data_IF_981625594446
#
_entry.id   IF_981625594446
#
_cell.length_a   1.000
_cell.length_b   1.000
_cell.length_c   1.000
_cell.angle_alpha   90.00
_cell.angle_beta   90.00
_cell.angle_gamma   90.00
#
_symmetry.space_group_name_H-M   'P 1'
#
loop_
_entity.id
_entity.type
_entity.pdbx_description
1 polymer ?
#
# COMPACT_ATOMS: atom_id res chain seq x y z
N UNK A 1 3.73 -10.98 -9.47
CA UNK A 1 3.69 -10.53 -7.98
C UNK A 1 2.39 -9.71 -7.73
N UNK A 2 1.52 -9.72 -7.00
CA UNK A 2 -0.17 -9.19 -6.52
C UNK A 2 0.29 -8.51 -5.11
N UNK A 3 -0.19 -7.73 -5.12
CA UNK A 3 -0.59 -6.86 -3.43
C UNK A 3 -2.09 -6.83 -3.14
N UNK A 4 -3.15 -7.22 -3.74
CA UNK A 4 -4.44 -7.27 -3.45
C UNK A 4 -4.69 -9.08 -3.02
N UNK A 5 -5.91 -9.18 -1.91
CA UNK A 5 -6.30 -10.53 -2.01
C UNK A 5 -6.69 -11.09 -3.41
N UNK A 6 -6.42 -12.26 -3.84
CA UNK A 6 -6.86 -13.02 -4.69
C UNK A 6 -7.58 -14.75 -4.57
N UNK A 7 -9.01 -14.60 -4.88
CA UNK A 7 -9.66 -15.29 -4.63
C UNK A 7 -10.04 -16.10 -5.98
N UNK A 8 -9.41 -17.09 -6.47
CA UNK A 8 -9.88 -17.40 -7.60
C UNK A 8 -9.49 -19.05 -7.16
N UNK A 9 -10.44 -20.16 -7.53
CA UNK A 9 -10.04 -21.34 -7.51
C UNK A 9 -8.92 -22.71 -8.34
N UNK A 10 -8.67 -21.34 -9.50
CA UNK A 10 -7.91 -22.01 -9.88
C UNK A 10 -6.03 -21.17 -10.29
N UNK A 11 -6.20 -20.66 -9.64
CA UNK A 11 -4.88 -20.04 -8.81
C UNK A 11 -4.35 -20.66 -7.79
N UNK A 12 -2.95 -20.54 -7.96
CA UNK A 12 -2.07 -20.79 -6.76
C UNK A 12 -1.33 -19.13 -6.16
N UNK A 13 -1.55 -19.01 -4.85
CA UNK A 13 -1.40 -17.62 -4.06
C UNK A 13 -0.72 -18.36 -2.84
N UNK A 14 0.47 -17.14 -3.13
CA UNK A 14 2.23 -17.87 -2.52
C UNK A 14 2.33 -16.39 -1.80
N UNK A 15 1.78 -16.13 -0.47
CA UNK A 15 2.47 -15.12 0.08
C UNK A 15 4.16 -15.27 0.16
N UNK A 16 4.88 -14.01 -0.11
CA UNK A 16 6.00 -14.20 -0.13
C UNK A 16 6.72 -12.81 0.63
N UNK A 17 6.12 -12.06 1.17
CA UNK A 17 6.76 -10.75 1.49
C UNK A 17 5.42 -10.11 2.17
N UNK A 18 5.87 -8.98 3.37
CA UNK A 18 5.00 -8.22 3.61
C UNK A 18 4.88 -6.76 3.47
N UNK A 19 3.87 -5.88 3.01
CA UNK A 19 3.97 -4.51 2.83
C UNK A 19 3.22 -3.70 4.17
N UNK A 20 3.66 -2.68 4.02
CA UNK A 20 3.19 -1.97 5.13
C UNK A 20 2.70 -0.60 4.26
N UNK A 21 1.86 -0.02 4.67
CA UNK A 21 1.11 0.93 4.07
C UNK A 21 1.32 2.34 5.27
N UNK A 22 1.67 3.22 4.86
CA UNK A 22 1.58 4.45 5.84
C UNK A 22 0.81 5.87 4.95
N UNK A 23 0.30 6.87 6.25
CA UNK A 23 0.00 7.92 6.30
C UNK A 23 0.77 9.10 5.83
N UNK A 24 0.69 10.06 4.66
CA UNK A 24 1.66 10.33 3.94
C UNK A 24 1.33 11.76 4.00
N UNK A 25 1.94 12.79 4.85
CA UNK A 25 1.49 14.05 4.53
C UNK A 25 3.12 15.24 4.55
N UNK A 26 3.00 16.42 3.35
CA UNK A 26 4.21 17.12 3.12
C UNK A 26 4.54 17.93 5.12
N UNK A 27 5.56 18.18 4.61
CA UNK A 27 6.66 18.38 5.83
C UNK A 27 6.08 19.55 7.04
N UNK A 28 5.16 20.48 6.32
CA UNK A 28 4.34 21.55 7.04
C UNK A 28 2.70 21.63 7.65
N UNK A 29 2.70 19.98 7.06
CA UNK A 29 1.23 19.32 7.80
C UNK A 29 1.21 19.77 9.57
N UNK A 30 0.05 19.86 9.63
CA UNK A 30 -0.16 19.36 11.62
C UNK A 30 0.32 18.60 12.33
N UNK A 31 0.32 17.02 11.21
CA UNK A 31 0.25 16.00 11.82
C UNK A 31 1.55 15.22 11.45
N UNK A 32 2.56 16.08 10.79
CA UNK A 32 3.72 16.05 10.20
C UNK A 32 4.87 15.31 11.67
N UNK A 33 4.40 15.90 12.82
CA UNK A 33 5.20 15.38 13.76
C UNK A 33 4.89 14.59 14.55
N UNK A 34 3.76 13.30 14.08
CA UNK A 34 3.22 12.74 14.77
C UNK A 34 4.07 11.26 14.29
N UNK A 35 4.49 10.67 15.47
CA UNK A 35 4.45 9.36 14.85
C UNK A 35 3.78 7.99 13.87
N UNK A 36 2.31 8.17 14.84
CA UNK A 36 1.14 7.22 14.84
C UNK A 36 0.14 8.24 14.27
N UNK A 37 -0.77 7.76 13.24
CA UNK A 37 -2.10 8.31 13.49
C UNK A 37 -3.18 7.46 13.13
N UNK A 38 -4.21 7.21 13.42
CA UNK A 38 -5.06 6.78 12.96
C UNK A 38 -6.38 6.70 11.86
N UNK A 39 -6.81 6.05 11.47
CA UNK A 39 -8.02 6.69 10.29
C UNK A 39 -8.85 7.26 10.42
N UNK A 40 -9.60 7.26 11.70
CA UNK A 40 -10.34 8.47 12.12
C UNK A 40 -10.15 10.12 12.06
N UNK A 41 -8.74 10.47 12.26
CA UNK A 41 -7.83 11.31 12.28
C UNK A 41 -7.87 11.76 10.94
N UNK A 42 -7.25 10.55 9.91
CA UNK A 42 -7.08 10.65 8.26
C UNK A 42 -8.22 11.55 7.69
N UNK A 43 -9.64 10.94 8.17
CA UNK A 43 -10.98 11.13 7.82
C UNK A 43 -11.26 12.68 8.00
N UNK A 44 -10.87 13.47 8.45
CA UNK A 44 -10.90 14.94 9.10
C UNK A 44 -10.08 15.89 7.98
N UNK A 45 -9.66 14.91 7.03
CA UNK A 45 -8.42 15.88 5.95
C UNK A 45 -8.86 15.45 4.27
N UNK A 46 -9.03 16.28 3.23
CA UNK A 46 -9.15 16.26 1.95
C UNK A 46 -8.19 14.80 1.71
N UNK A 47 -8.23 13.92 1.38
CA UNK A 47 -7.97 12.04 0.91
C UNK A 47 -7.42 12.28 -0.89
N UNK A 48 -6.35 11.80 -0.76
CA UNK A 48 -5.95 11.88 -2.61
C UNK A 48 -6.12 10.41 -2.09
N UNK A 49 -6.79 9.45 -3.07
CA UNK A 49 -7.48 8.38 -3.31
C UNK A 49 -7.07 7.53 -4.86
N UNK A 50 -6.06 6.44 -4.90
CA UNK A 50 -6.10 5.31 -6.40
C UNK A 50 -7.31 5.22 -6.82
N UNK A 51 -7.38 5.27 -8.10
CA UNK A 51 -8.23 4.87 -9.42
C UNK A 51 -8.98 3.78 -8.54
N UNK A 52 -10.06 3.45 -9.17
CA UNK A 52 -10.79 1.57 -8.60
C UNK A 52 -9.98 0.70 -9.66
N UNK A 53 -10.12 -0.55 -8.65
CA UNK A 53 -9.30 -0.96 -9.20
C UNK A 53 -7.82 -1.68 -8.84
N UNK A 54 -6.70 -0.32 -8.08
CA UNK A 54 -6.01 -0.36 -7.25
C UNK A 54 -5.79 -1.02 -5.85
N UNK A 55 -4.59 -1.79 -5.81
CA UNK A 55 -4.83 -3.29 -4.83
C UNK A 55 -4.53 -2.12 -3.75
N UNK A 56 -3.70 -0.85 -3.50
CA UNK A 56 -4.04 0.17 -2.23
C UNK A 56 -4.81 0.44 -1.89
N UNK A 57 -6.23 1.40 -2.65
CA UNK A 57 -7.48 1.06 -2.65
C UNK A 57 -8.29 0.32 -1.73
N UNK A 58 -7.74 -0.78 -2.24
CA UNK A 58 -8.90 -1.75 -1.95
C UNK A 58 -8.54 -2.28 -0.61
N UNK A 59 -7.24 -2.45 -0.27
CA UNK A 59 -6.87 -2.27 0.78
C UNK A 59 -7.55 -1.64 2.41
N UNK A 60 -7.12 -0.45 1.58
CA UNK A 60 -7.68 1.10 2.47
C UNK A 60 -8.99 0.93 2.79
N UNK A 61 -10.25 1.05 1.38
CA UNK A 61 -11.20 0.44 1.98
C UNK A 61 -11.90 -0.45 2.99
N UNK A 62 -11.23 -1.75 2.45
CA UNK A 62 -11.72 -2.97 3.28
C UNK A 62 -11.15 -2.58 4.95
N UNK A 63 -10.28 -1.81 5.40
CA UNK A 63 -10.06 -1.69 6.57
C UNK A 63 -10.82 -0.55 6.98
N UNK A 64 -11.04 0.88 6.56
CA UNK A 64 -11.71 1.78 6.94
C UNK A 64 -13.70 0.97 7.40
N UNK A 65 -13.69 0.32 6.25
CA UNK A 65 -15.18 -0.36 6.41
C UNK A 65 -15.76 -1.44 7.31
N UNK A 66 -14.25 -1.93 7.45
CA UNK A 66 -14.66 -3.36 9.03
C UNK A 66 -14.15 -2.49 10.16
N UNK A 67 -12.76 -1.82 10.30
CA UNK A 67 -12.57 -1.19 11.72
C UNK A 67 -12.99 -0.02 11.99
N UNK A 68 -13.74 0.95 11.39
CA UNK A 68 -13.80 2.46 12.08
C UNK A 68 -15.47 2.11 12.04
N UNK A 69 -16.64 1.07 11.61
CA UNK A 69 -17.85 1.43 11.11
C UNK A 69 -17.75 2.35 10.92
N UNK A 70 -17.67 3.03 9.88
CA UNK A 70 -17.70 4.39 9.59
C UNK A 70 -18.65 4.55 8.16
N UNK A 71 -19.46 5.07 8.25
CA UNK A 71 -20.76 5.17 7.22
C UNK A 71 -20.49 6.29 5.94
N UNK A 72 -19.54 7.08 6.55
CA UNK A 72 -18.97 7.88 5.81
C UNK A 72 -17.70 8.07 4.88
N UNK A 73 -17.34 7.52 5.40
CA UNK A 73 -15.76 6.73 4.61
C UNK A 73 -14.68 7.89 4.55
N UNK A 74 -13.82 7.57 3.65
CA UNK A 74 -12.79 8.46 3.13
C UNK A 74 -13.42 10.06 2.48
N UNK A 75 -12.61 11.43 3.34
CA UNK A 75 -13.28 12.34 2.28
C UNK A 75 -12.50 12.61 1.30
N UNK A 76 -12.73 11.67 0.32
CA UNK A 76 -11.80 11.60 -1.43
C UNK A 76 -12.15 13.09 -2.18
N UNK A 77 -11.11 13.94 -2.34
CA UNK A 77 -11.28 15.17 -3.16
C UNK A 77 -10.56 14.51 -4.33
N UNK A 78 -9.88 14.13 -4.01
CA UNK A 78 -9.06 13.17 -5.86
C UNK A 78 -8.78 12.00 -6.25
N UNK A 79 -8.95 11.45 -7.23
CA UNK A 79 -8.49 10.18 -7.47
C UNK A 79 -7.31 10.28 -8.66
N UNK A 80 -6.40 9.31 -8.39
CA UNK A 80 -5.10 9.45 -9.10
C UNK A 80 -4.42 8.40 -9.63
N UNK A 81 -4.71 8.22 -10.91
CA UNK A 81 -4.07 6.84 -11.78
C UNK A 81 -3.00 5.90 -11.47
N UNK A 82 -1.92 7.10 -10.82
CA UNK A 82 -0.92 6.06 -10.20
C UNK A 82 -0.17 7.20 -9.14
N UNK A 83 0.60 6.36 -8.22
CA UNK A 83 1.24 6.11 -7.25
C UNK A 83 2.01 8.21 -6.88
N UNK A 84 3.07 8.05 -8.37
CA UNK A 84 3.73 9.08 -8.84
C UNK A 84 2.73 10.33 -8.42
N UNK A 85 1.81 10.20 -9.15
CA UNK A 85 0.52 10.88 -9.05
C UNK A 85 0.00 11.48 -7.86
N UNK A 86 -0.05 10.36 -7.42
CA UNK A 86 -0.75 11.23 -5.66
C UNK A 86 0.28 11.37 -4.85
N UNK A 87 1.67 10.93 -4.57
CA UNK A 87 2.70 11.45 -4.10
C UNK A 87 3.02 13.12 -4.52
N UNK A 88 2.89 13.95 -5.79
CA UNK A 88 3.07 14.70 -6.06
C UNK A 88 1.85 15.95 -5.76
N UNK A 89 0.48 14.83 -5.60
CA UNK A 89 -0.43 16.32 -5.00
C UNK A 89 -0.55 15.97 -3.85
N UNK A 90 0.45 15.25 -2.64
CA UNK A 90 0.46 15.35 -1.17
C UNK A 90 1.21 16.39 -0.96
N UNK A 91 2.58 16.41 -2.34
CA UNK A 91 3.94 17.05 -1.79
C UNK A 91 3.52 18.49 -2.35
N UNK A 92 2.14 18.77 -2.87
CA UNK A 92 1.66 19.92 -3.43
C UNK A 92 0.74 20.53 -2.46
N UNK A 93 0.34 20.39 -1.24
CA UNK A 93 -0.35 20.04 -0.07
C UNK A 93 -2.04 20.28 -0.23
N UNK A 94 -2.39 19.20 -1.28
CA UNK A 94 -3.86 19.43 -1.80
C UNK A 94 -4.16 18.32 -1.14
N UNK A 95 -3.89 17.72 -0.12
CA UNK A 95 -4.64 16.44 1.28
C UNK A 95 -3.69 15.55 1.49
N UNK A 96 -3.60 14.62 2.06
CA UNK A 96 -3.05 13.05 2.73
C UNK A 96 -3.39 12.42 1.87
N UNK A 97 -2.75 11.06 1.99
CA UNK A 97 -2.98 10.01 1.59
C UNK A 97 -2.16 8.76 1.98
N UNK A 98 -2.93 7.70 1.98
CA UNK A 98 -2.08 6.48 2.30
C UNK A 98 -1.08 5.39 1.25
N UNK A 99 0.03 5.34 1.52
CA UNK A 99 0.71 4.63 0.59
C UNK A 99 1.41 3.38 1.18
N UNK A 100 2.39 2.80 -0.25
CA UNK A 100 3.07 1.85 0.56
C UNK A 100 4.61 2.37 1.02
N UNK A 101 5.36 1.85 2.10
CA UNK A 101 6.64 2.60 3.05
C UNK A 101 7.63 2.82 1.86
N UNK A 102 7.68 1.36 1.25
CA UNK A 102 8.33 1.16 0.45
C UNK A 102 8.47 2.46 -0.98
N UNK A 103 7.11 2.41 -1.72
CA UNK A 103 7.19 3.97 -2.68
C UNK A 103 7.48 5.03 -2.32
N UNK A 104 8.04 5.06 -1.11
CA UNK A 104 8.16 6.96 -0.42
C UNK A 104 9.98 7.38 -0.29
N UNK A 105 10.77 5.84 -0.27
CA UNK A 105 12.02 6.10 0.16
C UNK A 105 12.91 7.19 -0.35
N UNK A 106 12.57 7.63 -1.71
CA UNK A 106 13.13 8.83 -2.30
C UNK A 106 12.70 9.93 -1.46
N UNK A 107 10.86 10.76 -1.35
CA UNK A 107 10.48 11.44 -0.65
C UNK A 107 10.98 11.92 0.68
N UNK A 108 11.61 10.65 1.30
CA UNK A 108 12.01 10.59 2.58
C UNK A 108 13.00 11.23 2.44
N UNK A 109 13.99 10.44 1.81
CA UNK A 109 15.21 10.99 2.03
C UNK A 109 15.28 12.44 1.38
N UNK A 110 14.62 13.20 0.54
CA UNK A 110 14.51 14.38 -0.17
C UNK A 110 13.53 15.39 1.23
N UNK A 111 12.96 15.08 2.05
CA UNK A 111 12.10 15.60 3.37
C UNK A 111 10.95 16.49 2.27
N UNK A 112 10.95 15.78 1.42
CA UNK A 112 9.35 16.35 0.65
C UNK A 112 8.29 15.96 1.06
N UNK A 113 7.73 14.83 1.65
CA UNK A 113 6.93 14.08 2.26
C UNK A 113 7.72 13.97 3.58
N UNK A 114 6.48 13.68 4.56
CA UNK A 114 6.76 12.61 5.96
C UNK A 114 5.79 11.63 6.55
N UNK A 115 6.37 10.40 6.15
CA UNK A 115 5.48 9.60 6.24
C UNK A 115 5.18 9.22 8.07
N UNK A 116 3.77 8.84 8.50
CA UNK A 116 3.31 8.65 9.88
C UNK A 116 2.85 7.38 9.76
N UNK A 117 3.28 6.30 10.60
CA UNK A 117 2.78 5.20 10.87
C UNK A 117 1.16 4.59 11.05
N UNK A 118 0.68 3.90 10.58
CA UNK A 118 -0.79 3.87 11.20
C UNK A 118 -1.10 2.88 12.23
N UNK A 119 -1.94 3.66 13.12
CA UNK A 119 -2.65 2.62 14.30
C UNK A 119 -4.00 2.10 13.95
N UNK A 120 -4.15 0.99 13.82
CA UNK A 120 -3.62 0.11 14.02
C UNK A 120 -2.88 -0.12 13.05
N UNK A 121 -1.63 -0.85 12.83
CA UNK A 121 -0.91 -0.88 11.37
C UNK A 121 -1.82 -1.40 10.06
N UNK A 122 -1.48 -1.29 9.19
CA UNK A 122 -1.91 -1.79 7.85
C UNK A 122 -0.86 -2.43 7.35
N UNK A 123 -0.98 -3.88 7.21
CA UNK A 123 0.33 -4.85 6.64
C UNK A 123 -0.62 -5.57 5.57
N UNK A 124 -0.25 -5.51 4.62
CA UNK A 124 -0.35 -6.88 3.64
C UNK A 124 0.17 -7.39 2.58
N UNK A 125 0.14 -8.54 2.53
CA UNK A 125 0.97 -9.47 2.14
C UNK A 125 1.07 -8.95 0.49
N UNK A 126 2.14 -8.76 -0.29
CA UNK A 126 2.69 -9.63 -1.47
C UNK A 126 2.75 -10.67 -2.03
N UNK A 127 2.43 -11.35 -2.98
CA UNK A 127 2.14 -12.85 -3.32
C UNK A 127 1.92 -13.04 -4.60
N UNK A 128 2.97 -14.29 -4.57
CA UNK A 128 3.20 -14.65 -6.17
C UNK A 128 2.24 -15.51 -6.53
N UNK A 129 1.77 -15.12 -8.08
CA UNK A 129 0.32 -15.45 -8.09
C UNK A 129 0.42 -16.19 -9.76
N UNK A 130 0.06 -17.36 -9.58
CA UNK A 130 0.28 -18.71 -10.92
C UNK A 130 -0.93 -19.37 -11.02
N UNK A 131 -1.10 -19.85 -12.54
CA UNK A 131 -2.27 -20.42 -12.31
C UNK A 131 -1.81 -21.87 -11.85
N UNK A 132 -2.81 -22.86 -11.42
CA UNK A 132 -3.11 -24.25 -11.29
C UNK A 132 -2.72 -25.45 -12.76
N UNK A 133 -1.27 -25.58 -12.99
CA UNK A 133 -1.33 -26.01 -14.31
C UNK A 133 -0.91 -27.43 -13.71
N UNK A 134 -1.18 -28.65 -14.35
CA UNK A 134 -0.51 -29.74 -14.32
C UNK A 134 0.96 -29.78 -14.77
N UNK A 135 0.89 -29.00 -16.01
CA UNK A 135 2.52 -29.00 -16.28
C UNK A 135 3.11 -27.93 -16.40
N UNK A 136 3.95 -27.63 -15.46
CA UNK A 136 5.03 -26.58 -15.45
C UNK A 136 6.19 -25.96 -16.33
N UNK A 137 6.37 -25.33 -16.74
CA UNK A 137 8.02 -25.30 -17.41
C UNK A 137 8.46 -24.77 -16.49
N UNK A 138 9.93 -25.55 -16.60
CA UNK A 138 11.23 -25.76 -15.66
C UNK A 138 11.65 -24.11 -15.40
N UNK A 139 11.36 -23.40 -16.50
CA UNK A 139 11.83 -21.39 -16.15
C UNK A 139 11.35 -21.22 -15.21
N UNK A 140 10.25 -21.21 -15.03
CA UNK A 140 9.05 -21.55 -14.49
C UNK A 140 9.31 -21.40 -12.47
N UNK A 141 9.50 -22.45 -12.44
CA UNK A 141 9.81 -23.03 -11.35
C UNK A 141 11.46 -22.56 -10.71
N UNK A 142 12.59 -22.45 -11.58
CA UNK A 142 13.36 -21.82 -11.31
C UNK A 142 13.44 -20.21 -11.23
N UNK A 143 12.87 -19.70 -11.77
CA UNK A 143 12.64 -18.70 -10.95
C UNK A 143 11.74 -17.98 -10.17
N UNK A 144 10.79 -19.13 -9.30
CA UNK A 144 10.11 -18.89 -8.45
C UNK A 144 10.96 -19.26 -7.64
N UNK A 145 12.18 -20.46 -7.22
CA UNK A 145 12.73 -20.83 -6.50
C UNK A 145 13.99 -19.41 -5.85
N UNK A 146 14.26 -18.97 -7.31
CA UNK A 146 14.59 -17.86 -7.35
C UNK A 146 14.18 -16.85 -6.50
N UNK A 147 13.02 -16.40 -6.51
CA UNK A 147 12.48 -15.73 -5.85
C UNK A 147 12.19 -15.52 -4.57
N UNK A 148 11.55 -16.65 -4.04
CA UNK A 148 11.64 -17.19 -2.72
C UNK A 148 12.49 -17.29 -1.93
N UNK A 149 14.01 -17.54 -2.55
CA UNK A 149 14.95 -17.60 -1.58
C UNK A 149 15.41 -16.13 -1.63
N UNK A 150 15.09 -15.21 -2.86
CA UNK A 150 15.46 -14.04 -2.70
C UNK A 150 14.92 -13.09 -1.59
N UNK A 151 13.23 -13.49 -1.36
CA UNK A 151 12.52 -12.76 -0.14
C UNK A 151 13.14 -13.25 0.79
N UNK A 152 13.62 -14.41 1.32
CA UNK A 152 13.88 -14.71 2.50
C UNK A 152 15.39 -14.49 2.83
N UNK A 153 16.05 -13.95 1.97
CA UNK A 153 17.41 -13.29 2.28
C UNK A 153 17.45 -11.97 2.67
N UNK A 154 16.43 -11.20 1.95
CA UNK A 154 16.28 -10.07 2.08
C UNK A 154 15.02 -9.56 2.55
N UNK A 155 14.54 -9.47 3.39
CA UNK A 155 13.60 -9.25 4.70
C UNK A 155 13.33 -7.62 4.17
N UNK A 156 13.87 -7.27 4.15
CA UNK A 156 13.93 -5.21 4.47
C UNK A 156 14.30 -4.70 3.06
N UNK A 157 14.21 -5.34 1.85
CA UNK A 157 14.66 -4.53 0.45
C UNK A 157 13.22 -4.15 0.28
N UNK A 158 12.37 -3.37 0.38
CA UNK A 158 11.67 -3.04 0.41
C UNK A 158 11.36 -1.23 0.90
#
# INVERSE_FOLDING_TARGET
>A
VVEAPVSNKNLVVEPCRSDFLVAIVPPGHPKANQETVNFAEIMEYPFICREEGSGTREVILDHVCHAEGCEDGLNVTMELGSPEAVKGAVEANMGISVVSRASIAKELKLGTLVAIDLDPPLERPFSFVHQKQKFRHRAMDELLEFARSYCKSHPEAV
#
